data_IF_429060401089
#
_entry.id   IF_429060401089
#
_cell.length_a   1.000
_cell.length_b   1.000
_cell.length_c   1.000
_cell.angle_alpha   90.00
_cell.angle_beta   90.00
_cell.angle_gamma   90.00
#
_symmetry.space_group_name_H-M   'P 1'
#
loop_
_entity.id
_entity.type
_entity.pdbx_description
1 polymer ?
#
# COMPACT_ATOMS: atom_id res chain seq x y z
N UNK A 1 -31.95 -1.13 -16.46
CA UNK A 1 -30.83 -0.99 -17.03
C UNK A 1 -29.69 -1.42 -16.05
N UNK A 2 -30.02 -1.28 -14.28
CA UNK A 2 -29.38 -1.76 -13.26
C UNK A 2 -29.16 -3.88 -13.45
N UNK A 3 -30.38 -4.00 -13.88
CA UNK A 3 -30.20 -5.52 -13.82
C UNK A 3 -29.68 -6.46 -14.55
N UNK A 4 -28.95 -6.05 -15.46
CA UNK A 4 -27.67 -6.55 -16.62
C UNK A 4 -26.92 -6.50 -15.77
N UNK A 5 -26.12 -5.39 -14.37
CA UNK A 5 -25.31 -5.25 -14.12
C UNK A 5 -24.88 -6.26 -12.82
N UNK A 6 -26.29 -6.42 -11.99
CA UNK A 6 -26.33 -7.40 -11.18
C UNK A 6 -26.24 -8.95 -11.44
N UNK A 7 -26.86 -9.34 -12.98
CA UNK A 7 -26.77 -10.37 -13.29
C UNK A 7 -25.45 -10.62 -13.96
N UNK A 8 -24.41 -10.20 -14.09
CA UNK A 8 -23.29 -9.86 -14.72
C UNK A 8 -22.58 -10.19 -13.22
N UNK A 9 -22.40 -9.34 -12.61
CA UNK A 9 -21.63 -9.47 -10.81
C UNK A 9 -21.57 -10.77 -10.40
N UNK A 10 -23.39 -11.01 -10.27
CA UNK A 10 -23.94 -12.39 -9.79
C UNK A 10 -22.85 -13.29 -10.80
N UNK A 11 -23.21 -13.63 -11.78
CA UNK A 11 -21.91 -14.29 -12.57
C UNK A 11 -20.58 -14.53 -12.37
N UNK A 12 -20.12 -13.32 -12.04
CA UNK A 12 -18.74 -13.36 -12.14
C UNK A 12 -17.95 -13.94 -10.59
N UNK A 13 -18.97 -13.44 -9.44
CA UNK A 13 -18.97 -14.12 -8.38
C UNK A 13 -18.96 -15.97 -8.08
N UNK A 14 -20.05 -16.26 -9.06
CA UNK A 14 -20.12 -17.43 -9.21
C UNK A 14 -18.59 -18.39 -9.39
N UNK A 15 -17.69 -17.51 -10.57
CA UNK A 15 -16.95 -18.11 -10.78
C UNK A 15 -15.44 -17.79 -9.65
N UNK A 16 -15.66 -16.65 -9.22
CA UNK A 16 -14.73 -16.53 -7.85
C UNK A 16 -15.02 -16.86 -6.37
N UNK A 17 -16.00 -17.78 -6.35
CA UNK A 17 -16.10 -18.73 -5.44
C UNK A 17 -14.92 -19.84 -5.25
N UNK A 18 -14.31 -20.25 -4.24
CA UNK A 18 -13.42 -21.06 -4.13
C UNK A 18 -13.97 -22.69 -3.87
N UNK A 19 -13.92 -23.20 -4.64
CA UNK A 19 -14.33 -24.46 -4.00
C UNK A 19 -13.20 -25.35 -3.19
N UNK A 20 -13.59 -25.39 -2.55
CA UNK A 20 -12.89 -26.88 -1.13
C UNK A 20 -12.94 -26.42 -0.37
N UNK A 21 -13.57 -26.35 0.61
CA UNK A 21 -13.38 -26.21 1.78
C UNK A 21 -13.42 -27.69 2.77
N UNK A 22 -12.48 -28.59 1.86
CA UNK A 22 -12.26 -29.95 2.36
C UNK A 22 -10.98 -29.86 3.05
N UNK A 23 -10.96 -31.12 4.26
CA UNK A 23 -10.29 -30.78 5.12
C UNK A 23 -9.48 -29.77 5.70
N UNK A 24 -9.48 -28.92 5.96
CA UNK A 24 -8.89 -28.56 7.66
C UNK A 24 -8.09 -29.47 8.34
N UNK A 25 -6.82 -29.97 8.92
CA UNK A 25 -6.78 -30.95 9.35
C UNK A 25 -7.00 -30.27 10.87
N UNK A 26 -7.84 -31.26 11.84
CA UNK A 26 -7.21 -29.98 13.05
C UNK A 26 -5.96 -29.84 13.68
N UNK A 27 -5.76 -28.75 13.89
CA UNK A 27 -4.06 -28.16 14.36
C UNK A 27 -3.57 -29.01 15.29
N UNK A 28 -2.47 -29.61 15.17
CA UNK A 28 -1.84 -30.15 16.63
C UNK A 28 -1.89 -29.22 17.80
N UNK A 29 -1.86 -29.86 18.69
CA UNK A 29 -1.29 -28.66 20.12
C UNK A 29 0.19 -28.38 19.77
N UNK A 30 0.20 -27.33 19.17
CA UNK A 30 1.49 -26.38 18.90
C UNK A 30 2.37 -26.86 20.53
N UNK A 31 3.67 -27.34 20.72
CA UNK A 31 4.32 -27.37 21.50
C UNK A 31 5.08 -26.43 22.07
N UNK A 32 4.61 -26.22 23.23
CA UNK A 32 5.14 -24.90 23.91
C UNK A 32 6.37 -24.33 23.42
N UNK A 33 6.93 -23.37 22.21
CA UNK A 33 8.30 -23.02 22.04
C UNK A 33 8.46 -22.44 23.17
N UNK A 34 9.59 -22.97 24.04
CA UNK A 34 10.65 -22.42 25.18
C UNK A 34 11.21 -21.73 24.92
N UNK A 35 10.78 -20.13 24.84
CA UNK A 35 11.38 -19.29 24.60
C UNK A 35 13.13 -18.93 25.13
N UNK A 36 13.90 -19.12 24.05
CA UNK A 36 14.80 -19.31 24.56
C UNK A 36 15.26 -18.07 25.33
N UNK A 37 16.24 -18.06 26.00
CA UNK A 37 16.65 -16.77 27.20
C UNK A 37 17.72 -15.64 26.14
N UNK A 38 16.97 -14.65 26.37
CA UNK A 38 17.43 -13.51 25.38
C UNK A 38 18.37 -13.89 25.35
N UNK A 39 19.57 -13.68 24.56
CA UNK A 39 21.00 -13.32 24.42
C UNK A 39 21.36 -11.94 24.95
N UNK A 40 22.08 -11.58 26.18
CA UNK A 40 22.37 -10.51 26.67
C UNK A 40 23.05 -10.18 25.22
N UNK A 41 22.27 -9.04 24.71
CA UNK A 41 22.98 -8.11 23.78
C UNK A 41 23.93 -7.38 24.09
N UNK A 42 25.19 -7.42 23.61
CA UNK A 42 26.26 -6.76 23.94
C UNK A 42 26.23 -5.48 23.32
N UNK A 43 26.39 -4.20 24.34
CA UNK A 43 26.42 -2.76 23.50
C UNK A 43 27.23 -2.58 22.60
N UNK A 44 26.39 -2.06 22.12
CA UNK A 44 27.06 -1.88 19.82
C UNK A 44 28.48 -0.89 19.93
N UNK A 45 29.18 -0.61 19.08
CA UNK A 45 30.11 -0.02 19.28
C UNK A 45 29.41 1.17 19.03
N UNK A 46 30.32 2.73 19.56
CA UNK A 46 29.87 3.66 19.14
C UNK A 46 29.99 4.57 17.70
N UNK A 47 28.98 4.70 17.03
CA UNK A 47 28.80 4.92 16.19
C UNK A 47 29.81 5.92 15.54
N UNK A 48 30.22 5.58 14.41
CA UNK A 48 31.16 6.25 14.16
C UNK A 48 31.16 6.83 12.53
N UNK A 49 30.10 7.05 12.14
CA UNK A 49 29.94 7.73 10.75
C UNK A 49 29.13 8.71 11.10
N UNK A 50 29.44 10.12 10.63
CA UNK A 50 29.13 11.38 10.34
C UNK A 50 27.07 11.59 10.71
N UNK A 51 26.65 10.36 9.84
CA UNK A 51 25.56 10.52 9.83
C UNK A 51 24.33 9.58 10.91
N UNK A 52 24.74 9.42 12.54
CA UNK A 52 24.28 8.32 13.20
C UNK A 52 24.37 9.31 14.06
N UNK A 53 23.39 10.31 13.79
CA UNK A 53 22.62 11.12 15.02
C UNK A 53 21.52 10.59 15.48
N UNK A 54 21.29 10.44 16.94
CA UNK A 54 20.16 10.21 17.61
C UNK A 54 19.41 11.58 17.86
N UNK A 55 20.11 12.31 17.23
CA UNK A 55 19.74 13.93 17.07
C UNK A 55 18.47 13.81 15.65
N UNK A 56 17.02 13.91 16.02
CA UNK A 56 16.01 14.40 15.55
C UNK A 56 16.29 15.04 14.31
N UNK A 57 16.48 14.33 13.01
CA UNK A 57 16.60 15.71 12.10
C UNK A 57 15.80 16.37 11.79
N UNK A 58 15.85 17.67 12.20
CA UNK A 58 14.99 18.92 11.82
C UNK A 58 14.37 19.01 10.05
N UNK A 59 13.07 18.13 9.83
CA UNK A 59 12.47 18.18 8.83
C UNK A 59 12.02 19.35 7.93
N UNK A 60 11.74 20.60 9.24
CA UNK A 60 11.46 22.30 8.68
C UNK A 60 12.39 22.92 8.24
N UNK A 61 13.59 22.64 8.79
CA UNK A 61 15.02 23.03 8.32
C UNK A 61 15.76 22.86 7.13
N UNK A 62 15.04 21.00 6.51
CA UNK A 62 15.50 20.65 5.19
C UNK A 62 14.74 20.91 4.10
N UNK A 63 14.80 21.49 2.87
CA UNK A 63 14.14 21.95 2.15
C UNK A 63 13.56 20.48 1.43
N UNK A 64 12.37 20.24 2.09
CA UNK A 64 11.81 18.71 1.20
C UNK A 64 12.12 18.90 -0.33
N UNK A 65 13.15 18.60 -1.23
CA UNK A 65 13.12 17.99 -2.13
C UNK A 65 12.60 17.18 -2.65
N UNK A 66 11.07 16.98 -2.86
CA UNK A 66 10.74 15.74 -3.21
C UNK A 66 10.45 15.37 -4.90
N UNK A 67 11.61 14.96 -5.46
CA UNK A 67 11.75 14.85 -6.70
C UNK A 67 10.96 13.81 -7.41
N UNK A 68 10.63 12.85 -6.71
CA UNK A 68 9.68 11.79 -7.18
C UNK A 68 7.86 12.13 -6.64
N UNK A 69 7.71 13.11 -6.35
CA UNK A 69 6.55 13.85 -6.42
C UNK A 69 6.16 14.61 -7.62
N UNK A 70 7.22 15.61 -7.63
CA UNK A 70 7.67 16.14 -9.27
C UNK A 70 7.34 15.40 -10.16
N UNK A 71 7.97 14.40 -9.78
CA UNK A 71 7.87 13.18 -11.41
C UNK A 71 6.75 12.79 -11.57
N UNK A 72 6.21 12.31 -10.23
CA UNK A 72 4.59 11.34 -10.18
C UNK A 72 3.53 12.29 -10.93
N UNK A 73 3.56 13.94 -10.42
CA UNK A 73 2.70 14.28 -10.85
C UNK A 73 2.57 14.46 -12.26
N UNK A 74 3.50 15.20 -12.84
CA UNK A 74 4.12 15.13 -14.25
C UNK A 74 3.64 13.89 -14.98
N UNK A 75 4.33 12.58 -14.72
CA UNK A 75 3.05 11.63 -15.11
C UNK A 75 1.84 10.98 -15.13
N UNK A 76 1.00 11.76 -14.00
CA UNK A 76 -0.26 11.88 -14.00
C UNK A 76 -0.65 12.67 -14.96
N UNK A 77 -0.75 14.13 -14.79
CA UNK A 77 -0.92 14.95 -16.33
C UNK A 77 -0.88 14.57 -17.29
N UNK A 78 0.49 13.98 -17.96
CA UNK A 78 0.73 13.01 -19.22
C UNK A 78 -0.38 12.01 -19.33
N UNK A 79 -0.79 11.32 -18.82
CA UNK A 79 -1.75 10.12 -18.51
C UNK A 79 -3.24 10.61 -18.55
N UNK A 80 -3.86 11.99 -17.92
CA UNK A 80 -4.73 12.77 -18.25
C UNK A 80 -4.89 13.09 -19.59
N UNK A 81 -3.83 13.85 -20.16
CA UNK A 81 -3.77 14.26 -21.35
C UNK A 81 -4.22 13.20 -22.61
N UNK A 82 -3.18 12.60 -22.53
CA UNK A 82 -3.17 11.16 -23.79
C UNK A 82 -5.03 10.54 -23.33
N UNK A 83 -5.40 10.02 -22.26
CA UNK A 83 -6.53 9.91 -22.36
C UNK A 83 -7.64 11.06 -22.68
N UNK A 84 -7.40 12.06 -22.64
CA UNK A 84 -8.44 13.04 -23.13
C UNK A 84 -8.20 13.28 -24.53
N UNK A 85 -7.18 13.10 -25.16
CA UNK A 85 -6.84 12.85 -26.56
C UNK A 85 -7.36 11.66 -27.02
N UNK A 86 -7.73 10.68 -26.61
CA UNK A 86 -8.56 9.47 -27.00
C UNK A 86 -9.94 9.31 -27.03
N UNK A 87 -10.26 10.68 -26.13
CA UNK A 87 -12.09 10.79 -26.01
C UNK A 87 -12.46 9.85 -25.11
N UNK A 88 -11.26 9.75 -23.63
CA UNK A 88 -12.08 8.88 -22.51
C UNK A 88 -12.32 10.30 -21.43
N UNK A 89 -13.12 11.03 -21.43
CA UNK A 89 -13.36 12.16 -20.58
C UNK A 89 -12.94 10.84 -19.05
N UNK A 90 -12.52 10.83 -18.35
CA UNK A 90 -11.88 10.67 -17.15
C UNK A 90 -12.47 11.59 -15.95
N UNK A 91 -13.19 10.94 -15.43
CA UNK A 91 -14.11 11.72 -13.92
C UNK A 91 -13.32 12.42 -13.52
N UNK A 92 -12.84 13.98 -13.43
CA UNK A 92 -12.02 14.45 -12.66
C UNK A 92 -11.48 13.94 -11.42
N UNK A 93 -10.71 13.89 -11.10
CA UNK A 93 -10.35 13.39 -9.14
C UNK A 93 -11.41 14.13 -8.19
N UNK A 94 -12.35 13.20 -7.76
CA UNK A 94 -13.27 13.71 -7.16
C UNK A 94 -12.64 14.05 -5.95
N UNK A 95 -12.70 14.91 -5.05
CA UNK A 95 -11.72 15.21 -3.69
C UNK A 95 -12.88 15.79 -2.61
N UNK A 96 -12.95 15.03 -1.42
CA UNK A 96 -13.83 15.33 -0.26
C UNK A 96 -12.91 15.80 0.79
N UNK A 97 -12.60 16.77 1.42
CA UNK A 97 -11.63 16.83 2.74
C UNK A 97 -10.64 17.08 2.59
N UNK A 98 -9.86 16.94 1.03
CA UNK A 98 -8.53 16.89 0.44
C UNK A 98 -7.83 15.27 0.62
N UNK A 99 -9.11 14.58 0.10
CA UNK A 99 -8.99 12.99 -0.01
C UNK A 99 -10.10 12.74 -0.75
N UNK A 100 -9.52 11.92 -2.20
CA UNK A 100 -10.06 11.62 -3.34
C UNK A 100 -11.25 10.69 -3.11
N UNK A 101 -12.22 11.43 -3.46
CA UNK A 101 -13.89 9.97 -3.26
C UNK A 101 -14.85 10.28 -4.25
N UNK A 102 -14.31 9.50 -5.58
CA UNK A 102 -15.88 8.80 -6.26
C UNK A 102 -16.33 8.69 -5.59
#
# INVERSE_FOLDING_TARGET
>A
MTDFIHRLAAWVALLLRPRGAHRRPARPPYPALVTPPRPRVAPLPAHRSPYGLDTPLDATATRSVRPYLTAHEQRQRRRELALAVLGQDMPGPYWIHGLEVA
#
